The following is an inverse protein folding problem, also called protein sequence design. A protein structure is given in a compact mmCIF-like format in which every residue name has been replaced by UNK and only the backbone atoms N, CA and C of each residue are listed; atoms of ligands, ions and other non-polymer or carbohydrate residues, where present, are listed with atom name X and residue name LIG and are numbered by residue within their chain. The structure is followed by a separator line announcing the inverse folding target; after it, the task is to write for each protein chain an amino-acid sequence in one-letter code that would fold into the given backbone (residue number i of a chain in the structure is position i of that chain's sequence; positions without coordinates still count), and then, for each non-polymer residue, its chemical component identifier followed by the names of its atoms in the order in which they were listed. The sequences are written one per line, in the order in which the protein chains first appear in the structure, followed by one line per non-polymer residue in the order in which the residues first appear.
data_IF_955613220883
#
_entry.id   IF_955613220883
#
_cell.length_a   1.000
_cell.length_b   1.000
_cell.length_c   1.000
_cell.angle_alpha   90.00
_cell.angle_beta   90.00
_cell.angle_gamma   90.00
#
_symmetry.space_group_name_H-M   'P 1'
#
loop_
_entity.id
_entity.type
_entity.pdbx_description
1 polymer ?
#
# COMPACT_ATOMS: atom_id res chain seq x y z
N UNK A 1 -73.99 -11.63 11.58
CA UNK A 1 -72.91 -11.43 12.09
C UNK A 1 -71.78 -11.71 10.93
N UNK A 2 -71.08 -10.40 11.00
CA UNK A 2 -69.93 -10.07 10.26
C UNK A 2 -68.63 -10.97 10.86
N UNK A 3 -68.32 -11.55 9.67
CA UNK A 3 -67.45 -12.36 9.81
C UNK A 3 -66.04 -11.51 10.07
N UNK A 4 -65.40 -11.41 11.03
CA UNK A 4 -63.99 -11.05 11.56
C UNK A 4 -62.94 -11.55 10.84
N UNK A 5 -62.43 -11.19 9.36
CA UNK A 5 -61.33 -11.67 9.35
C UNK A 5 -60.17 -11.43 10.49
N UNK A 6 -59.48 -12.29 10.86
CA UNK A 6 -58.09 -12.33 12.02
C UNK A 6 -57.08 -11.25 10.83
N UNK A 7 -56.69 -10.50 11.27
CA UNK A 7 -55.47 -9.76 11.44
C UNK A 7 -54.15 -10.40 10.94
N UNK A 8 -53.30 -10.78 9.67
CA UNK A 8 -52.37 -11.67 9.08
C UNK A 8 -51.38 -10.99 10.39
N UNK A 9 -50.65 -12.69 10.40
CA UNK A 9 -48.95 -12.38 11.52
C UNK A 9 -48.25 -11.11 11.32
N UNK A 10 -48.09 -10.33 12.40
CA UNK A 10 -46.65 -9.66 11.87
C UNK A 10 -45.40 -10.26 12.00
N UNK A 11 -45.15 -10.33 10.11
CA UNK A 11 -43.86 -10.70 9.82
C UNK A 11 -42.68 -9.28 10.56
N UNK A 12 -42.04 -10.54 11.08
CA UNK A 12 -41.03 -9.24 12.09
C UNK A 12 -39.90 -8.71 10.52
N UNK A 13 -39.43 -7.33 10.88
CA UNK A 13 -38.86 -6.97 9.84
C UNK A 13 -37.47 -7.22 9.38
N UNK A 14 -37.68 -8.10 8.29
CA UNK A 14 -36.57 -9.06 7.82
C UNK A 14 -35.45 -7.97 7.70
N UNK A 15 -34.54 -8.60 8.11
CA UNK A 15 -33.07 -7.04 7.93
C UNK A 15 -32.75 -7.55 6.57
N UNK A 16 -32.91 -6.92 5.83
CA UNK A 16 -32.14 -7.02 4.54
C UNK A 16 -30.80 -6.89 4.44
N UNK A 17 -30.13 -7.63 4.60
CA UNK A 17 -28.75 -7.72 4.25
C UNK A 17 -28.28 -6.98 2.89
N UNK A 18 -27.48 -6.33 3.48
CA UNK A 18 -27.39 -5.04 2.10
C UNK A 18 -26.58 -6.06 1.07
N UNK A 19 -27.39 -5.35 -0.15
CA UNK A 19 -27.22 -5.96 -1.47
C UNK A 19 -25.63 -5.58 -2.08
N UNK A 20 -24.95 -7.15 -1.63
CA UNK A 20 -23.57 -7.25 -2.13
C UNK A 20 -23.81 -7.65 -3.44
N UNK A 21 -23.03 -6.83 -4.60
CA UNK A 21 -23.22 -6.30 -5.73
C UNK A 21 -22.17 -8.14 -6.12
N UNK A 22 -22.61 -9.00 -6.64
CA UNK A 22 -22.47 -10.60 -7.17
C UNK A 22 -20.85 -10.47 -7.30
N UNK A 23 -20.09 -11.08 -6.20
CA UNK A 23 -18.75 -11.43 -6.09
C UNK A 23 -17.81 -10.73 -5.05
N UNK A 24 -18.83 -9.52 -4.72
CA UNK A 24 -17.65 -8.90 -3.75
C UNK A 24 -17.73 -9.91 -2.50
N UNK A 25 -16.57 -10.33 -1.66
CA UNK A 25 -16.24 -10.90 -0.44
C UNK A 25 -17.33 -10.73 1.08
N UNK A 26 -18.21 -11.11 1.52
CA UNK A 26 -18.85 -10.49 2.71
C UNK A 26 -17.99 -9.80 3.15
N UNK A 27 -17.88 -8.33 3.48
CA UNK A 27 -16.98 -7.35 4.40
C UNK A 27 -17.12 -7.59 5.85
N UNK A 28 -18.22 -8.11 6.31
CA UNK A 28 -18.52 -8.46 7.98
C UNK A 28 -18.05 -9.92 8.62
N UNK A 29 -17.77 -11.22 7.09
CA UNK A 29 -16.99 -12.38 7.74
C UNK A 29 -16.10 -12.51 8.06
N UNK A 30 -15.63 -13.65 9.17
CA UNK A 30 -14.37 -13.52 9.78
C UNK A 30 -13.78 -14.22 8.45
N UNK A 31 -12.64 -13.12 8.16
CA UNK A 31 -11.64 -13.62 6.98
C UNK A 31 -10.91 -15.01 7.04
N UNK A 32 -10.54 -16.08 6.58
CA UNK A 32 -9.79 -17.23 6.00
C UNK A 32 -8.72 -17.01 6.96
N UNK A 33 -8.27 -18.15 7.45
CA UNK A 33 -6.67 -17.93 8.63
C UNK A 33 -5.70 -18.42 7.17
N UNK A 34 -5.91 -18.92 6.11
CA UNK A 34 -5.29 -18.41 5.05
C UNK A 34 -5.21 -16.56 4.22
N UNK A 35 -5.94 -16.31 4.77
CA UNK A 35 -6.18 -14.53 4.38
C UNK A 35 -5.31 -13.53 5.39
N UNK A 36 -5.66 -14.05 6.74
CA UNK A 36 -4.50 -13.73 8.00
C UNK A 36 -3.16 -14.00 7.61
N UNK A 37 -2.63 -15.39 7.10
CA UNK A 37 -1.42 -15.89 6.91
C UNK A 37 -0.46 -14.69 5.53
N UNK A 38 -1.64 -14.20 5.08
CA UNK A 38 -0.91 -13.42 3.36
C UNK A 38 -1.17 -11.83 4.31
N UNK A 39 -1.99 -11.72 4.35
CA UNK A 39 -2.09 -10.21 5.34
C UNK A 39 -0.63 -10.69 6.45
N UNK A 40 -0.49 -11.41 7.03
CA UNK A 40 0.73 -11.37 8.00
C UNK A 40 2.27 -11.39 7.60
N UNK A 41 1.61 -12.15 6.69
CA UNK A 41 3.31 -12.56 5.44
C UNK A 41 3.46 -11.03 5.46
N UNK A 42 2.84 -10.31 4.11
CA UNK A 42 3.01 -8.94 3.72
C UNK A 42 3.30 -7.93 4.50
N UNK A 43 2.64 -7.79 6.07
CA UNK A 43 3.30 -7.18 7.11
C UNK A 43 4.69 -7.27 7.88
N UNK A 44 5.31 -8.39 7.11
CA UNK A 44 6.17 -8.64 8.15
C UNK A 44 7.63 -8.06 6.94
N UNK A 45 7.06 -8.31 5.20
CA UNK A 45 7.96 -7.99 4.34
C UNK A 45 8.32 -6.59 4.72
N UNK A 46 8.09 -5.40 5.28
CA UNK A 46 9.35 -4.81 5.17
C UNK A 46 10.43 -4.41 5.82
N UNK A 47 9.83 -5.36 7.73
CA UNK A 47 11.68 -5.86 8.46
C UNK A 47 12.25 -6.40 7.42
N UNK A 48 11.89 -7.75 6.98
CA UNK A 48 12.94 -8.68 6.23
C UNK A 48 13.45 -7.89 4.95
N UNK A 49 12.67 -6.66 4.38
CA UNK A 49 13.51 -5.84 3.24
C UNK A 49 14.68 -4.90 3.78
N UNK A 50 13.85 -4.14 5.03
CA UNK A 50 15.07 -3.39 5.72
C UNK A 50 15.94 -3.98 6.13
N UNK A 51 16.35 -5.35 6.94
CA UNK A 51 17.14 -6.04 7.02
C UNK A 51 17.76 -6.56 5.11
N UNK A 52 17.42 -7.32 4.31
CA UNK A 52 18.37 -7.29 3.60
C UNK A 52 18.76 -5.81 2.72
N UNK A 53 18.37 -4.66 3.07
CA UNK A 53 18.89 -3.54 2.26
C UNK A 53 20.23 -3.56 3.33
N UNK A 54 20.23 -3.99 4.55
CA UNK A 54 21.54 -3.94 5.31
C UNK A 54 22.71 -4.35 4.88
N UNK A 55 22.49 -6.06 4.05
CA UNK A 55 23.23 -7.24 3.52
C UNK A 55 23.78 -6.54 1.86
N UNK A 56 22.86 -5.34 1.26
CA UNK A 56 23.23 -4.89 -0.16
C UNK A 56 23.85 -3.85 -0.01
N UNK A 57 24.04 -2.74 0.91
CA UNK A 57 24.56 -1.92 1.56
C UNK A 57 25.78 -2.17 2.25
N UNK A 58 25.91 -3.20 2.21
CA UNK A 58 27.25 -3.71 3.63
C UNK A 58 27.39 -2.99 4.67
N UNK A 59 26.23 -2.68 5.57
CA UNK A 59 25.99 -2.11 6.50
C UNK A 59 25.48 -2.72 7.32
N UNK A 60 25.67 -2.72 8.23
CA UNK A 60 24.99 -3.37 9.49
C UNK A 60 23.70 -2.68 10.71
N UNK A 61 23.81 -1.36 10.24
CA UNK A 61 22.86 -0.52 10.74
C UNK A 61 21.26 -0.57 10.73
N UNK A 62 20.53 -1.76 11.03
CA UNK A 62 19.35 -1.79 11.01
C UNK A 62 18.28 -0.60 11.28
N UNK A 63 18.91 -0.28 12.43
CA UNK A 63 17.89 1.33 12.72
C UNK A 63 17.71 2.00 12.09
N UNK A 64 18.98 2.56 11.20
CA UNK A 64 19.42 3.86 10.34
C UNK A 64 18.30 3.33 8.82
N UNK A 65 18.24 1.80 8.69
CA UNK A 65 18.09 1.72 7.14
C UNK A 65 16.84 1.43 7.65
N UNK A 66 15.99 0.64 8.98
CA UNK A 66 15.26 1.26 8.75
C UNK A 66 14.25 2.45 8.76
N UNK A 67 14.71 3.28 9.32
CA UNK A 67 14.39 4.56 9.44
C UNK A 67 14.12 5.45 8.40
N UNK A 68 15.23 5.03 7.38
CA UNK A 68 15.30 5.63 5.52
C UNK A 68 13.87 4.91 5.26
N UNK A 69 14.02 3.98 5.32
CA UNK A 69 12.43 2.91 4.53
C UNK A 69 11.70 4.01 5.50
N UNK A 70 11.09 3.85 6.58
CA UNK A 70 10.15 4.89 7.07
C UNK A 70 10.08 5.94 6.81
N UNK A 71 11.08 6.54 6.41
CA UNK A 71 10.88 8.38 5.93
C UNK A 71 10.61 7.90 4.48
N UNK A 72 10.92 7.06 3.69
CA UNK A 72 10.40 7.22 2.19
C UNK A 72 9.24 6.56 2.02
N UNK A 73 8.69 5.95 2.61
CA UNK A 73 7.38 5.38 3.34
C UNK A 73 6.26 6.60 3.34
N UNK A 74 6.94 7.24 4.81
CA UNK A 74 5.94 8.41 4.98
C UNK A 74 5.55 9.76 3.86
N UNK A 75 7.12 10.22 3.69
CA UNK A 75 6.64 10.87 2.40
C UNK A 75 5.84 10.46 1.18
N UNK A 76 6.31 9.36 0.78
CA UNK A 76 5.41 8.53 -0.79
C UNK A 76 4.20 8.21 -0.14
N UNK A 77 3.48 8.61 0.91
CA UNK A 77 2.25 8.40 1.40
C UNK A 77 1.24 9.54 1.10
N UNK A 78 1.79 10.78 0.94
CA UNK A 78 1.21 12.23 0.80
C UNK A 78 0.84 12.16 -0.63
N UNK A 79 1.35 11.62 -1.80
CA UNK A 79 0.63 12.14 -2.82
C UNK A 79 0.31 10.14 -2.89
N UNK A 80 1.03 9.50 -2.40
CA UNK A 80 0.18 7.71 -2.77
C UNK A 80 -1.44 7.56 -2.19
N UNK A 81 -1.48 8.50 -1.20
CA UNK A 81 -3.23 8.11 -0.80
C UNK A 81 -3.95 8.25 -2.25
N UNK A 82 -3.45 8.90 -3.14
CA UNK A 82 -4.49 9.22 -4.61
C UNK A 82 -4.26 8.09 -5.34
N UNK A 83 -3.62 7.37 -5.17
CA UNK A 83 -3.05 5.77 -5.71
C UNK A 83 -4.60 4.75 -5.11
N UNK A 84 -5.05 4.78 -4.33
CA UNK A 84 -6.29 3.79 -3.41
C UNK A 84 -7.20 4.76 -4.34
N UNK A 85 -7.84 5.85 -4.75
CA UNK A 85 -9.18 5.81 -5.58
C UNK A 85 -9.53 5.04 -6.11
N UNK A 86 -10.94 4.30 -5.96
CA UNK A 86 -11.47 3.83 -6.68
C UNK A 86 -12.42 4.63 -7.57
N UNK A 87 -12.84 4.07 -8.65
CA UNK A 87 -13.80 5.40 -9.86
C UNK A 87 -14.85 4.95 -9.04
N UNK A 88 -15.44 6.23 -8.41
CA UNK A 88 -17.33 5.96 -7.56
C UNK A 88 -18.16 5.88 -8.45
N UNK A 89 -18.02 6.93 -9.79
CA UNK A 89 -18.97 7.20 -10.60
C UNK A 89 -18.65 6.75 -12.39
N UNK A 90 -19.64 5.75 -12.79
CA UNK A 90 -18.92 4.44 -14.03
C UNK A 90 -19.44 5.76 -15.61
N UNK A 91 -19.54 7.28 -15.07
CA UNK A 91 -19.27 7.92 -16.29
C UNK A 91 -19.44 9.38 -15.82
N UNK A 92 -18.70 10.44 -16.72
CA UNK A 92 -18.89 11.78 -16.51
C UNK A 92 -17.26 12.33 -16.19
N UNK A 93 -17.43 14.05 -16.36
CA UNK A 93 -16.11 14.66 -15.55
C UNK A 93 -15.48 14.23 -14.12
N UNK A 94 -16.05 13.68 -13.25
CA UNK A 94 -15.71 13.12 -11.96
C UNK A 94 -14.48 11.77 -12.51
N UNK A 95 -15.16 10.98 -13.45
CA UNK A 95 -13.95 9.88 -13.95
C UNK A 95 -12.59 10.36 -14.57
N UNK A 96 -12.59 11.53 -15.11
CA UNK A 96 -11.51 12.16 -15.58
C UNK A 96 -11.01 12.81 -14.50
N UNK A 97 -11.24 13.37 -13.37
CA UNK A 97 -10.74 14.02 -12.16
C UNK A 97 -9.41 12.85 -11.36
N UNK A 98 -10.63 11.57 -11.14
CA UNK A 98 -10.00 10.77 -10.27
C UNK A 98 -9.14 9.87 -11.23
N UNK A 99 -8.93 9.43 -12.56
CA UNK A 99 -8.41 8.87 -13.44
C UNK A 99 -6.59 10.28 -13.73
N UNK A 100 -7.30 11.47 -12.97
CA UNK A 100 -5.86 12.50 -12.95
C UNK A 100 -5.23 12.16 -12.25
N UNK A 101 -6.05 12.57 -10.73
CA UNK A 101 -5.59 12.55 -9.79
C UNK A 101 -4.75 11.34 -9.44
N UNK A 102 -5.65 9.73 -9.84
CA UNK A 102 -4.24 8.52 -9.40
C UNK A 102 -2.85 9.09 -10.82
N UNK A 103 -2.83 9.21 -11.68
CA UNK A 103 -1.98 9.04 -12.85
C UNK A 103 -0.97 10.77 -12.29
N UNK A 104 -1.55 11.76 -11.60
CA UNK A 104 -0.51 12.35 -11.08
C UNK A 104 0.39 11.29 -10.04
N UNK A 105 -0.74 10.86 -8.91
CA UNK A 105 0.01 10.21 -7.84
C UNK A 105 0.65 9.13 -8.04
N UNK A 106 0.76 8.82 -8.96
CA UNK A 106 1.21 7.19 -10.17
C UNK A 106 2.51 8.01 -10.44
N UNK A 107 3.02 9.01 -10.64
CA UNK A 107 3.99 9.69 -11.05
C UNK A 107 4.82 10.37 -10.35
N UNK A 108 4.26 11.13 -9.55
CA UNK A 108 4.97 11.80 -8.26
C UNK A 108 5.36 10.90 -7.33
N UNK A 109 4.56 9.94 -6.68
CA UNK A 109 4.83 9.13 -5.45
C UNK A 109 6.18 8.54 -5.12
N UNK A 110 7.07 7.51 -6.77
CA UNK A 110 8.09 6.95 -6.49
C UNK A 110 8.89 8.18 -6.78
N UNK A 111 9.45 9.36 -6.95
CA UNK A 111 10.06 10.60 -6.56
C UNK A 111 10.35 11.45 -5.13
N UNK A 112 8.85 11.15 -4.51
CA UNK A 112 8.65 12.11 -3.35
C UNK A 112 9.50 10.86 -2.43
N UNK A 113 8.68 9.55 -2.65
CA UNK A 113 9.69 8.61 -1.69
C UNK A 113 10.58 8.29 -1.37
N UNK A 114 11.19 8.45 -2.70
CA UNK A 114 12.94 8.27 -2.85
C UNK A 114 13.54 9.68 -2.68
N UNK A 115 13.34 10.55 -2.46
CA UNK A 115 13.72 11.75 -1.86
C UNK A 115 13.84 11.99 -0.55
N UNK A 116 12.94 11.39 0.07
CA UNK A 116 12.70 10.95 1.70
C UNK A 116 13.85 9.65 1.71
N UNK A 117 14.09 8.90 1.56
CA UNK A 117 14.66 7.58 1.27
C UNK A 117 16.46 8.20 1.45
N UNK A 118 16.50 8.68 0.28
CA UNK A 118 17.91 9.18 -0.33
C UNK A 118 18.32 10.53 0.69
N UNK A 119 17.72 11.30 1.07
CA UNK A 119 17.44 12.26 1.84
C UNK A 119 18.08 12.40 3.06
N UNK A 120 17.15 11.17 3.91
CA UNK A 120 17.78 10.32 4.80
C UNK A 120 18.25 9.55 4.92
N UNK A 121 18.84 9.04 3.93
CA UNK A 121 20.31 7.99 3.99
C UNK A 121 21.46 8.74 3.55
N UNK A 122 21.66 9.94 3.05
CA UNK A 122 22.74 10.95 2.93
C UNK A 122 22.81 11.38 4.57
N UNK A 123 21.70 11.76 5.20
CA UNK A 123 22.30 12.34 6.66
C UNK A 123 22.78 11.17 7.62
N UNK A 124 21.88 10.00 7.26
CA UNK A 124 22.63 8.85 8.65
C UNK A 124 23.96 8.02 7.86
N UNK A 125 24.27 8.25 6.28
CA UNK A 125 25.47 7.30 5.96
C UNK A 125 26.94 8.10 5.59
N UNK A 126 26.48 9.34 4.93
CA UNK A 126 27.48 10.46 4.64
C UNK A 126 28.10 9.91 3.67
N UNK A 127 27.98 8.69 2.93
CA UNK A 127 29.32 8.38 1.99
C UNK A 127 28.63 7.95 0.76
N UNK A 128 27.61 8.33 -0.09
CA UNK A 128 27.48 8.09 -1.15
C UNK A 128 28.31 8.86 -2.34
N UNK A 129 29.46 7.75 -3.17
CA UNK A 129 30.24 8.35 -3.55
C UNK A 129 29.75 9.31 -4.64
N UNK A 130 28.33 8.78 -5.78
CA UNK A 130 27.56 9.59 -6.64
C UNK A 130 26.07 9.80 -6.01
N UNK A 131 25.97 10.94 -5.44
CA UNK A 131 24.42 11.21 -5.55
C UNK A 131 23.40 10.68 -5.91
N UNK A 132 23.92 11.35 -7.50
CA UNK A 132 23.06 11.36 -8.39
C UNK A 132 22.61 9.48 -8.62
N UNK A 133 23.62 9.15 -8.78
CA UNK A 133 23.07 6.70 -8.52
C UNK A 133 22.56 7.32 -7.89
N UNK A 134 22.89 7.09 -6.30
CA UNK A 134 22.10 6.82 -5.27
C UNK A 134 20.95 7.45 -5.31
N UNK A 135 20.17 8.39 -5.41
CA UNK A 135 18.49 8.77 -5.44
C UNK A 135 18.39 7.99 -6.91
N UNK A 136 18.99 7.66 -7.98
CA UNK A 136 17.97 7.27 -9.15
C UNK A 136 18.04 5.79 -8.87
N UNK A 137 19.04 5.65 -7.97
CA UNK A 137 18.62 4.06 -7.39
C UNK A 137 17.38 4.50 -6.45
N UNK A 138 17.22 4.89 -6.11
CA UNK A 138 16.12 5.02 -5.23
C UNK A 138 15.12 5.21 -5.29
N UNK A 139 15.00 6.51 -6.48
CA UNK A 139 14.08 6.00 -7.42
C UNK A 139 13.47 4.96 -8.09
N UNK A 140 14.26 4.26 -8.67
CA UNK A 140 14.13 3.18 -9.63
C UNK A 140 13.52 1.72 -8.65
N UNK A 141 14.04 1.71 -7.13
CA UNK A 141 13.71 1.05 -6.28
C UNK A 141 12.02 1.57 -5.91
N UNK A 142 11.70 2.58 -5.50
CA UNK A 142 10.70 3.18 -5.21
C UNK A 142 9.46 2.83 -6.29
N UNK A 143 10.02 2.70 -7.54
CA UNK A 143 9.03 2.61 -8.62
C UNK A 143 8.37 1.04 -8.81
N UNK A 144 10.00 0.37 -8.66
CA UNK A 144 9.43 -0.89 -8.53
C UNK A 144 8.33 -1.47 -7.53
N UNK A 145 8.68 -0.87 -5.97
CA UNK A 145 8.14 -1.01 -4.97
C UNK A 145 6.56 -0.54 -4.68
N UNK A 146 6.16 0.32 -5.38
CA UNK A 146 4.64 0.92 -5.94
C UNK A 146 4.04 -0.41 -7.02
N UNK A 147 5.04 -0.62 -8.07
CA UNK A 147 4.40 -1.58 -8.72
C UNK A 147 3.57 -2.53 -7.92
N UNK A 148 4.80 -3.34 -6.74
CA UNK A 148 4.30 -4.40 -6.28
C UNK A 148 3.47 -3.92 -5.01
N UNK A 149 3.32 -3.00 -4.24
CA UNK A 149 2.34 -2.60 -3.37
C UNK A 149 1.19 -2.49 -3.89
N UNK A 150 1.14 -1.90 -5.28
CA UNK A 150 -0.16 -1.34 -5.70
C UNK A 150 -0.33 -3.59 -6.21
N UNK A 151 -0.03 -4.46 -6.87
CA UNK A 151 -0.28 -5.53 -6.88
C UNK A 151 -0.97 -6.06 -5.55
N UNK A 152 -0.33 -5.94 -4.75
CA UNK A 152 -0.05 -6.58 -3.50
C UNK A 152 -1.77 -6.46 -2.83
N UNK A 153 -2.20 -5.15 -2.91
CA UNK A 153 -3.07 -3.97 -2.45
C UNK A 153 -4.72 -4.88 -3.12
N UNK A 154 -4.13 -4.89 -4.82
CA UNK A 154 -5.37 -5.18 -5.07
C UNK A 154 -5.27 -6.64 -5.05
N UNK A 155 -4.55 -7.73 -4.80
CA UNK A 155 -4.66 -9.09 -4.77
C UNK A 155 -4.99 -9.21 -3.10
N UNK A 156 -4.86 -8.76 -2.68
CA UNK A 156 -5.73 -8.41 -0.84
C UNK A 156 -7.14 -7.96 -0.84
N UNK A 157 -6.77 -7.08 -1.69
CA UNK A 157 -8.47 -6.46 -1.79
C UNK A 157 -9.45 -7.58 -2.34
N UNK A 158 -8.89 -8.50 -3.65
CA UNK A 158 -9.42 -9.36 -3.84
C UNK A 158 -9.65 -10.73 -2.97
N UNK A 159 -8.50 -11.18 -1.84
CA UNK A 159 -8.66 -11.75 -1.16
C UNK A 159 -9.53 -11.66 0.16
N UNK A 160 -10.23 -10.63 0.56
CA UNK A 160 -10.47 -10.19 1.82
C UNK A 160 -11.86 -8.91 1.44
N UNK A 161 -12.01 -8.58 0.70
CA UNK A 161 -13.13 -7.84 -0.01
C UNK A 161 -13.25 -6.08 0.08
N UNK A 162 -13.88 -5.41 0.22
CA UNK A 162 -13.48 -3.78 0.34
C UNK A 162 -13.76 -3.59 1.57
N UNK A 163 -13.56 -4.37 2.65
CA UNK A 163 -13.71 -3.92 3.85
C UNK A 163 -12.91 -2.90 4.40
N UNK A 164 -13.63 -1.79 4.71
CA UNK A 164 -13.04 -0.65 5.28
C UNK A 164 -12.07 -0.36 6.49
N UNK A 165 -12.44 -2.03 7.40
CA UNK A 165 -11.36 -2.63 8.66
C UNK A 165 -9.90 -2.35 7.74
N UNK A 166 -9.69 -3.68 6.74
CA UNK A 166 -8.69 -3.51 6.06
C UNK A 166 -7.31 -3.05 5.03
N UNK A 167 -8.53 -1.97 4.43
CA UNK A 167 -8.29 -0.60 3.64
C UNK A 167 -6.95 -0.41 4.28
N UNK A 168 -6.92 0.23 5.41
CA UNK A 168 -5.85 1.11 5.99
C UNK A 168 -4.27 0.28 6.45
N UNK A 169 -4.45 -1.39 6.47
CA UNK A 169 -3.41 -2.12 6.61
C UNK A 169 -3.04 -2.44 5.14
N UNK A 170 -3.73 -2.52 3.91
CA UNK A 170 -3.44 -2.94 3.08
C UNK A 170 -2.32 -1.26 2.29
N UNK A 171 -3.28 -0.48 2.26
CA UNK A 171 -2.41 0.99 2.07
C UNK A 171 -1.17 1.19 2.95
N UNK A 172 -1.58 0.56 4.33
CA UNK A 172 0.18 1.18 4.86
C UNK A 172 1.49 -0.54 4.71
N UNK A 173 1.02 -1.84 3.89
CA UNK A 173 1.79 -2.38 3.05
C UNK A 173 2.31 -1.88 1.85
N UNK A 174 1.28 -1.35 1.00
CA UNK A 174 1.79 -0.83 -0.32
C UNK A 174 2.74 0.43 -0.03
N UNK A 175 2.45 1.06 1.06
CA UNK A 175 3.45 2.48 1.69
C UNK A 175 5.03 1.41 1.86
N UNK A 176 4.76 0.82 2.92
CA UNK A 176 5.95 -0.07 3.20
C UNK A 176 6.65 -0.71 2.07
N UNK A 177 6.31 -1.17 1.07
CA UNK A 177 6.74 -1.62 -0.08
C UNK A 177 7.79 -0.53 -0.96
N UNK A 178 6.47 0.95 -1.16
CA UNK A 178 7.52 1.80 -1.98
C UNK A 178 8.52 2.15 -0.91
N UNK A 179 9.20 2.47 0.44
CA UNK A 179 9.93 2.81 1.14
C UNK A 179 11.12 1.83 1.20
N UNK A 180 10.49 0.65 1.26
CA UNK A 180 11.74 -0.48 1.24
C UNK A 180 12.23 -0.60 -0.29
N UNK A 181 11.52 -0.31 -1.20
CA UNK A 181 12.01 -0.44 -2.73
C UNK A 181 12.71 0.68 -2.88
N UNK A 182 12.63 1.64 -2.32
CA UNK A 182 13.57 3.17 -2.68
C UNK A 182 14.95 3.00 -1.46
N UNK A 183 14.73 2.26 -0.30
CA UNK A 183 15.99 1.85 0.37
C UNK A 183 17.04 0.98 -0.21
N UNK A 184 16.34 -0.68 -0.76
CA UNK A 184 16.86 -1.18 -1.24
C UNK A 184 17.77 -0.93 -2.84
N UNK A 185 16.98 0.38 -3.43
CA UNK A 185 17.44 0.81 -4.82
C UNK A 185 18.92 1.57 -4.14
N UNK A 186 18.24 2.20 -3.31
CA UNK A 186 19.25 3.55 -2.32
C UNK A 186 20.88 2.59 -2.18
N UNK A 187 20.78 1.67 -1.01
CA UNK A 187 21.71 0.96 -0.20
C UNK A 187 22.20 0.32 -1.84
N UNK A 188 21.59 -0.45 -2.87
CA UNK A 188 22.64 -0.77 -3.97
C UNK A 188 23.56 0.33 -4.90
N UNK A 189 22.72 1.21 -5.18
CA UNK A 189 23.35 2.39 -5.58
C UNK A 189 24.82 2.82 -5.26
N UNK A 190 24.47 3.05 -3.85
CA UNK A 190 25.38 3.74 -3.34
C UNK A 190 27.13 3.00 -3.08
N UNK A 191 26.44 1.28 -2.83
CA UNK A 191 27.90 0.88 -2.53
C UNK A 191 28.68 0.10 -4.10
N UNK A 192 30.32 0.80 -4.09
CA UNK A 192 30.76 0.40 -5.01
C UNK A 192 30.44 -1.19 -5.69
N UNK A 193 30.55 -1.83 -6.49
CA UNK A 193 30.30 -2.72 -7.24
C UNK A 193 32.03 -2.77 -7.70
N UNK A 194 32.87 -3.68 -6.78
CA UNK A 194 34.35 -4.26 -6.97
C UNK A 194 34.31 -5.64 -7.77
#
# INVERSE_FOLDING_TARGET
FLDAVPPPPAVPPRVLRPFVPHGEPDTDAPLSGGTYAVHGALTLLPLGTAWAATRVGDDSRVGATAAEAATGALLGSLPGRFLFIHPSYPQGRWLDVEVGTFSAAFVVTPPVAALGTWGLGEVAFGDSEDRGSAYLGALGGATAGMLLGLAAHEGLRHLAGSSERWETVRRYIAYACIGTGATLGYQWSRTPRR
#
